data_IF_705351754998
#
_entry.id   IF_705351754998
#
_cell.length_a   1.000
_cell.length_b   1.000
_cell.length_c   1.000
_cell.angle_alpha   90.00
_cell.angle_beta   90.00
_cell.angle_gamma   90.00
#
_symmetry.space_group_name_H-M   'P 1'
#
loop_
_entity.id
_entity.type
_entity.pdbx_description
1 polymer ?
#
# COMPACT_ATOMS: atom_id res chain seq x y z
N UNK A 1 36.47 6.22 7.68
CA UNK A 1 35.30 6.45 7.01
C UNK A 1 34.46 5.85 7.43
N UNK A 2 32.58 5.56 7.94
CA UNK A 2 31.99 5.23 8.43
C UNK A 2 31.26 4.65 7.60
N UNK A 3 30.82 3.24 7.78
CA UNK A 3 29.90 2.53 6.43
C UNK A 3 28.38 3.15 6.63
N UNK A 4 28.02 3.36 5.58
CA UNK A 4 26.61 4.32 5.41
C UNK A 4 25.56 2.25 5.99
N UNK A 5 24.72 3.34 6.87
CA UNK A 5 23.75 2.63 7.48
C UNK A 5 23.05 1.45 6.01
N UNK A 6 23.06 0.67 6.15
CA UNK A 6 22.30 -0.33 5.24
C UNK A 6 20.73 0.08 5.56
N UNK A 7 19.64 0.54 4.97
CA UNK A 7 18.32 0.53 5.90
C UNK A 7 17.55 -0.59 4.92
N UNK A 8 17.80 -1.88 6.04
CA UNK A 8 16.63 -2.58 5.94
C UNK A 8 15.54 -2.44 5.29
N UNK A 9 14.98 -3.53 4.25
CA UNK A 9 13.96 -3.11 3.92
C UNK A 9 13.08 -3.81 5.14
N UNK A 10 12.00 -2.89 5.51
CA UNK A 10 10.61 -3.19 6.31
C UNK A 10 10.34 -4.59 6.53
N UNK A 11 10.54 -5.15 7.62
CA UNK A 11 9.81 -6.37 7.40
C UNK A 11 8.23 -6.30 7.91
N UNK A 12 7.60 -6.28 7.37
CA UNK A 12 5.50 -6.42 7.87
C UNK A 12 5.71 -7.58 8.31
N UNK A 13 4.88 -7.73 9.32
CA UNK A 13 4.78 -9.20 9.86
C UNK A 13 3.10 -9.70 9.13
N UNK A 14 3.06 -10.97 8.94
CA UNK A 14 1.79 -11.86 8.23
C UNK A 14 1.07 -11.45 9.53
N UNK A 15 1.08 -11.15 10.53
CA UNK A 15 0.02 -11.00 11.76
C UNK A 15 -0.95 -9.40 11.66
N UNK A 16 -0.20 -8.61 10.62
CA UNK A 16 -0.69 -7.24 10.62
C UNK A 16 -1.73 -7.18 9.85
N UNK A 17 -2.23 -7.83 8.94
CA UNK A 17 -2.98 -8.13 7.54
C UNK A 17 -3.91 -9.21 8.22
N UNK A 18 -3.49 -9.80 9.22
CA UNK A 18 -4.70 -10.95 10.15
C UNK A 18 -5.62 -10.01 10.64
N UNK A 19 -4.94 -8.79 11.56
CA UNK A 19 -5.76 -7.85 12.20
C UNK A 19 -6.78 -7.19 11.64
N UNK A 20 -6.26 -6.80 10.29
CA UNK A 20 -6.90 -5.55 9.89
C UNK A 20 -8.66 -6.54 9.56
N UNK A 21 -8.38 -7.73 8.88
CA UNK A 21 -9.41 -8.68 8.36
C UNK A 21 -10.32 -9.57 9.62
N UNK A 22 -9.77 -9.84 10.54
CA UNK A 22 -10.12 -11.07 11.89
C UNK A 22 -10.53 -9.74 13.03
N UNK A 23 -11.40 -8.72 12.53
CA UNK A 23 -12.25 -8.06 13.07
C UNK A 23 -13.85 -8.39 12.76
N UNK A 24 -13.74 -9.25 12.48
CA UNK A 24 -15.45 -10.23 11.61
C UNK A 24 -15.06 -11.67 12.68
N UNK A 25 -14.15 -12.22 12.94
CA UNK A 25 -13.92 -13.59 12.97
C UNK A 25 -13.60 -14.60 13.89
N UNK A 26 -12.46 -13.54 15.23
CA UNK A 26 -12.05 -14.85 16.70
C UNK A 26 -11.71 -13.81 17.25
N UNK A 27 -13.18 -13.80 18.60
CA UNK A 27 -12.56 -13.91 19.67
C UNK A 27 -11.01 -13.97 20.49
N UNK A 28 -10.70 -13.12 20.85
CA UNK A 28 -10.72 -12.99 22.33
C UNK A 28 -11.46 -11.56 22.96
N UNK A 29 -12.24 -11.44 23.33
CA UNK A 29 -13.35 -10.59 23.33
C UNK A 29 -12.81 -9.69 24.95
N UNK A 30 -12.40 -8.69 25.03
CA UNK A 30 -12.96 -8.02 26.66
C UNK A 30 -13.79 -7.35 26.54
N UNK A 31 -14.81 -7.15 27.30
CA UNK A 31 -16.25 -6.15 26.80
C UNK A 31 -15.96 -4.77 26.78
N UNK A 32 -14.67 -4.35 26.38
CA UNK A 32 -14.69 -3.24 26.03
C UNK A 32 -14.22 -2.77 24.44
N UNK A 33 -14.42 -3.80 23.85
CA UNK A 33 -14.35 -3.95 21.83
C UNK A 33 -15.09 -3.24 20.98
N UNK A 34 -16.41 -3.40 21.07
CA UNK A 34 -17.28 -3.15 20.03
C UNK A 34 -17.67 -1.41 20.31
N UNK A 35 -17.02 -0.41 21.14
CA UNK A 35 -17.15 0.94 20.59
C UNK A 35 -15.83 1.23 20.08
N UNK A 36 -14.85 0.39 20.75
CA UNK A 36 -13.48 0.77 20.04
C UNK A 36 -13.78 0.16 18.15
N UNK A 37 -14.24 -0.67 18.10
CA UNK A 37 -14.74 -1.20 16.49
C UNK A 37 -15.05 -0.35 16.02
N UNK A 38 -16.15 0.26 16.46
CA UNK A 38 -17.47 0.97 15.66
C UNK A 38 -16.33 2.68 14.97
N UNK A 39 -15.88 3.18 16.14
CA UNK A 39 -14.49 3.92 16.57
C UNK A 39 -13.89 3.78 15.59
N UNK A 40 -12.81 2.60 15.47
CA UNK A 40 -11.86 2.56 14.27
C UNK A 40 -12.27 2.40 12.73
N UNK A 41 -14.02 1.90 12.67
CA UNK A 41 -14.57 1.51 11.40
C UNK A 41 -14.40 2.95 10.85
N UNK A 42 -15.34 4.02 11.40
CA UNK A 42 -15.38 5.47 11.31
C UNK A 42 -13.75 6.47 11.12
N UNK A 43 -12.86 6.05 12.15
CA UNK A 43 -11.78 6.75 11.96
C UNK A 43 -10.89 5.93 10.92
N UNK A 44 -11.46 5.98 9.54
CA UNK A 44 -10.50 5.31 8.35
C UNK A 44 -10.56 3.75 8.55
N UNK A 45 -10.28 3.05 8.84
CA UNK A 45 -10.38 1.64 8.96
C UNK A 45 -11.04 1.10 7.87
N UNK A 46 -12.35 1.51 7.31
CA UNK A 46 -13.57 1.31 6.15
C UNK A 46 -12.54 1.20 5.13
N UNK A 47 -12.06 2.57 4.78
CA UNK A 47 -11.31 2.96 3.50
C UNK A 47 -9.92 2.12 3.32
N UNK A 48 -8.95 1.81 4.63
CA UNK A 48 -8.26 0.83 4.84
C UNK A 48 -8.25 -0.64 4.49
N UNK A 49 -9.50 -1.09 4.99
CA UNK A 49 -9.88 -2.34 4.38
C UNK A 49 -10.58 -2.86 3.42
N UNK A 50 -10.85 -1.41 2.78
CA UNK A 50 -11.79 -1.39 1.10
C UNK A 50 -10.40 -1.74 0.29
N UNK A 51 -9.05 -0.92 0.49
CA UNK A 51 -7.65 -0.56 -0.32
C UNK A 51 -7.18 -2.21 -0.01
N UNK A 52 -6.76 -3.09 1.34
CA UNK A 52 -6.48 -3.89 1.23
C UNK A 52 -7.23 -5.53 0.87
N UNK A 53 -7.94 -5.32 0.66
CA UNK A 53 -9.41 -6.18 -0.03
C UNK A 53 -9.05 -5.95 -1.77
N UNK A 54 -8.31 -5.07 -2.08
CA UNK A 54 -8.24 -4.97 -3.48
C UNK A 54 -6.67 -5.31 -3.88
N UNK A 55 -5.81 -5.95 -2.94
CA UNK A 55 -4.35 -6.24 -3.06
C UNK A 55 -4.84 -8.04 -3.09
N UNK A 56 -5.82 -8.62 -2.49
CA UNK A 56 -6.03 -10.06 -2.76
C UNK A 56 -7.25 -10.63 -3.84
N UNK A 57 -7.93 -8.97 -4.41
CA UNK A 57 -8.52 -9.20 -5.88
C UNK A 57 -9.94 -9.65 -5.21
N UNK A 58 -10.58 -10.13 -6.54
CA UNK A 58 -12.68 -10.09 -6.53
C UNK A 58 -12.91 -10.76 -5.34
N UNK A 59 -11.95 -12.02 -4.76
CA UNK A 59 -12.38 -13.41 -3.87
C UNK A 59 -12.04 -13.23 -2.80
N UNK A 60 -11.15 -12.30 -2.71
CA UNK A 60 -9.71 -12.84 -1.37
C UNK A 60 -9.34 -13.84 -1.32
N UNK A 61 -9.05 -14.31 -1.95
CA UNK A 61 -8.23 -15.79 -2.08
C UNK A 61 -7.04 -15.92 -1.08
N UNK A 62 -7.08 -17.42 -0.43
CA UNK A 62 -6.05 -17.66 0.87
C UNK A 62 -5.21 -17.47 0.28
N UNK A 63 -4.44 -18.23 -0.87
CA UNK A 63 -3.40 -18.14 -1.00
C UNK A 63 -2.63 -16.72 -1.80
N UNK A 64 -3.68 -15.84 -2.55
CA UNK A 64 -2.79 -14.38 -2.55
C UNK A 64 -2.73 -13.94 -1.47
N UNK A 65 -3.36 -14.19 -0.14
CA UNK A 65 -3.03 -13.86 0.82
C UNK A 65 -1.70 -13.74 1.69
N UNK A 66 -1.65 -15.29 1.90
CA UNK A 66 -0.37 -15.96 2.24
C UNK A 66 0.83 -14.82 1.91
N UNK A 67 0.58 -14.75 0.61
CA UNK A 67 1.67 -14.45 -0.42
C UNK A 67 2.06 -12.95 -0.47
N UNK A 68 1.06 -12.11 -0.14
CA UNK A 68 1.34 -10.54 -0.39
C UNK A 68 2.76 -10.05 0.39
N UNK A 69 3.43 -10.44 1.21
CA UNK A 69 4.39 -9.95 1.48
C UNK A 69 5.32 -10.10 0.62
N UNK A 70 5.55 -11.32 0.09
CA UNK A 70 6.41 -11.82 -0.88
C UNK A 70 6.40 -11.04 -2.07
N UNK A 71 4.92 -10.47 -2.37
CA UNK A 71 4.47 -9.82 -3.86
C UNK A 71 4.59 -8.38 -3.57
N UNK A 72 4.64 -7.93 -2.24
CA UNK A 72 5.06 -6.63 -2.00
C UNK A 72 7.00 -6.54 -1.99
N UNK A 73 7.11 -7.26 -1.64
CA UNK A 73 8.94 -7.07 -1.42
C UNK A 73 9.10 -7.39 -2.88
N UNK A 74 8.65 -8.46 -3.37
CA UNK A 74 9.43 -8.61 -5.31
C UNK A 74 8.63 -7.13 -5.64
N UNK A 75 7.81 -6.53 -5.37
CA UNK A 75 7.43 -5.41 -6.55
C UNK A 75 8.34 -4.54 -5.93
N UNK A 76 8.34 -3.99 -4.51
CA UNK A 76 9.58 -3.48 -4.05
C UNK A 76 11.10 -3.24 -5.21
N UNK A 77 11.66 -4.24 -4.84
CA UNK A 77 13.19 -4.87 -5.16
C UNK A 77 12.77 -4.44 -7.10
N UNK A 78 12.00 -4.66 -7.65
CA UNK A 78 11.86 -4.25 -9.13
C UNK A 78 11.67 -2.92 -9.45
N UNK A 79 10.58 -2.50 -8.79
CA UNK A 79 10.43 -0.59 -9.10
C UNK A 79 11.46 0.14 -8.70
N UNK A 80 11.95 -0.22 -7.61
CA UNK A 80 13.68 0.23 -7.03
C UNK A 80 14.24 0.07 -7.75
N UNK A 81 14.65 -1.17 -8.47
CA UNK A 81 15.70 -1.34 -9.36
C UNK A 81 15.61 -0.96 -11.14
N UNK A 82 14.32 -0.19 -10.79
CA UNK A 82 13.62 0.21 -12.58
C UNK A 82 13.50 1.40 -12.37
N UNK A 83 14.08 2.40 -11.18
CA UNK A 83 13.01 3.82 -11.12
C UNK A 83 13.55 4.79 -12.40
N UNK A 84 14.33 4.55 -13.18
CA UNK A 84 14.56 5.48 -14.96
C UNK A 84 14.19 5.11 -15.81
N UNK A 85 13.74 3.86 -15.66
CA UNK A 85 13.03 2.87 -16.81
C UNK A 85 11.38 3.14 -16.80
N UNK A 86 10.86 3.58 -15.43
CA UNK A 86 9.74 3.80 -15.23
C UNK A 86 9.39 5.26 -15.50
N UNK A 87 10.18 5.90 -15.05
CA UNK A 87 9.96 7.72 -15.43
C UNK A 87 9.89 7.75 -17.28
N UNK A 88 10.38 6.80 -17.90
CA UNK A 88 11.00 6.75 -19.34
C UNK A 88 9.51 6.39 -19.76
N UNK A 89 8.90 5.47 -18.90
CA UNK A 89 7.50 5.03 -19.67
C UNK A 89 6.40 5.59 -18.82
N UNK A 90 6.36 5.93 -18.09
CA UNK A 90 5.66 7.36 -17.65
C UNK A 90 5.37 8.53 -18.93
N UNK A 91 6.39 9.20 -19.29
CA UNK A 91 6.23 10.18 -19.66
C UNK A 91 5.95 9.61 -21.29
N UNK A 92 6.10 8.32 -22.07
CA UNK A 92 5.78 8.09 -23.27
C UNK A 92 4.40 7.48 -23.01
N UNK A 93 3.99 6.93 -21.87
CA UNK A 93 2.16 6.52 -21.53
C UNK A 93 2.14 8.06 -21.68
N UNK A 94 2.00 8.82 -21.68
CA UNK A 94 1.82 10.45 -21.34
C UNK A 94 1.13 11.16 -22.41
N UNK A 95 2.13 10.60 -23.58
CA UNK A 95 1.91 11.35 -24.79
C UNK A 95 1.63 10.27 -26.00
N UNK A 96 1.20 8.76 -25.04
CA UNK A 96 0.34 8.11 -25.82
C UNK A 96 -0.60 7.98 -25.78
N UNK A 97 -1.28 8.63 -24.54
CA UNK A 97 -2.32 8.68 -23.73
C UNK A 97 -2.94 10.28 -22.98
N UNK A 98 -3.53 10.89 -23.70
CA UNK A 98 -2.91 12.34 -23.62
C UNK A 98 -4.29 12.95 -22.67
N UNK A 99 -5.37 12.13 -22.94
CA UNK A 99 -6.55 12.27 -21.89
C UNK A 99 -6.61 12.18 -21.16
N UNK A 100 -5.41 10.96 -20.63
CA UNK A 100 -5.55 10.13 -19.52
C UNK A 100 -4.31 10.31 -18.70
N UNK A 101 -4.02 11.33 -19.15
CA UNK A 101 -2.20 11.96 -17.82
C UNK A 101 -2.54 11.72 -16.48
N UNK A 102 -3.51 12.15 -15.67
CA UNK A 102 -3.77 11.83 -14.52
C UNK A 102 -4.70 10.59 -14.25
N UNK A 103 -4.72 9.81 -14.95
CA UNK A 103 -5.47 8.16 -14.72
C UNK A 103 -4.33 7.54 -15.28
N UNK A 104 -3.24 7.79 -15.58
CA UNK A 104 -2.14 6.54 -15.76
C UNK A 104 -2.09 5.69 -14.60
N UNK A 105 -1.60 4.24 -14.62
CA UNK A 105 -1.23 3.48 -13.56
C UNK A 105 0.22 2.65 -13.78
N UNK A 106 0.65 2.62 -12.42
CA UNK A 106 2.12 1.58 -13.52
C UNK A 106 1.72 0.17 -13.34
N UNK A 107 1.74 -0.39 -13.77
CA UNK A 107 1.42 -2.19 -13.69
C UNK A 107 3.19 -2.81 -13.63
N UNK A 108 2.91 -3.96 -12.82
CA UNK A 108 4.07 -4.80 -12.78
C UNK A 108 3.36 -6.43 -13.48
N UNK A 109 3.63 -6.75 -14.43
CA UNK A 109 3.15 -8.14 -14.76
C UNK A 109 3.86 -9.13 -14.02
N UNK A 110 3.74 -9.59 -13.40
CA UNK A 110 4.21 -11.03 -12.70
C UNK A 110 4.06 -12.35 -13.58
N UNK A 111 3.30 -12.38 -14.80
CA UNK A 111 2.20 -13.18 -15.10
C UNK A 111 3.54 -13.75 -16.09
N UNK A 112 4.41 -12.96 -16.37
CA UNK A 112 5.03 -13.42 -17.31
C UNK A 112 7.19 -13.48 -17.23
N UNK A 113 8.26 -14.08 -17.73
CA UNK A 113 9.58 -13.85 -17.27
C UNK A 113 10.17 -13.52 -18.27
N UNK A 114 10.78 -12.84 -18.21
CA UNK A 114 11.10 -12.01 -17.18
C UNK A 114 9.81 -11.22 -16.84
N UNK A 115 9.82 -10.84 -15.26
CA UNK A 115 8.02 -9.63 -14.91
C UNK A 115 8.54 -7.93 -16.27
N UNK A 116 7.34 -7.98 -16.38
CA UNK A 116 7.55 -6.92 -17.28
C UNK A 116 6.57 -5.79 -16.87
N UNK A 117 7.09 -4.12 -17.17
CA UNK A 117 6.31 -2.96 -16.53
C UNK A 117 6.19 -2.40 -17.53
N UNK A 118 4.47 -1.82 -17.39
CA UNK A 118 3.67 -1.21 -18.15
C UNK A 118 3.12 0.25 -17.43
N UNK A 119 2.97 1.16 -18.16
CA UNK A 119 1.78 2.48 -17.51
C UNK A 119 0.70 2.32 -18.88
N UNK A 120 -0.39 2.27 -18.13
CA UNK A 120 -2.08 2.31 -18.74
C UNK A 120 -2.89 3.24 -18.26
N UNK A 121 -3.63 3.99 -18.51
CA UNK A 121 -4.75 4.23 -17.93
C UNK A 121 -5.84 3.49 -17.40
N UNK A 122 -6.05 3.46 -16.01
CA UNK A 122 -7.00 3.06 -15.02
C UNK A 122 -8.08 2.00 -15.90
N UNK A 123 -8.73 2.35 -16.94
CA UNK A 123 -10.18 1.80 -17.49
C UNK A 123 -9.86 0.71 -18.61
N UNK A 124 -7.91 0.40 -18.77
CA UNK A 124 -7.46 -0.37 -19.39
C UNK A 124 -7.42 -1.92 -18.47
N UNK A 125 -7.55 -1.52 -16.88
CA UNK A 125 -6.65 -2.56 -16.62
C UNK A 125 -8.12 -4.08 -16.26
N UNK A 126 -7.80 -4.90 -16.83
CA UNK A 126 -8.75 -5.68 -16.59
C UNK A 126 -8.98 -6.63 -14.92
N UNK A 127 -10.22 -6.93 -14.44
CA UNK A 127 -10.85 -7.28 -13.52
C UNK A 127 -10.16 -6.47 -12.44
N UNK A 128 -9.68 -5.34 -12.36
CA UNK A 128 -9.49 -3.94 -11.89
C UNK A 128 -10.65 -3.45 -11.24
N UNK A 129 -11.30 -2.91 -10.22
CA UNK A 129 -12.39 -2.46 -9.89
C UNK A 129 -12.23 -1.04 -10.05
N UNK A 130 -11.45 -0.88 -11.59
CA UNK A 130 -11.12 1.36 -11.72
C UNK A 130 -12.05 1.54 -11.49
N UNK A 131 -13.39 1.89 -11.38
CA UNK A 131 -14.51 2.39 -11.63
C UNK A 131 -15.31 2.63 -9.88
N UNK A 132 -14.59 2.40 -9.28
CA UNK A 132 -14.75 2.40 -8.04
C UNK A 132 -14.62 4.00 -7.31
N UNK A 133 -15.24 4.61 -6.81
CA UNK A 133 -14.90 6.25 -6.61
C UNK A 133 -13.68 6.39 -5.49
N UNK A 134 -13.53 5.28 -4.82
CA UNK A 134 -12.14 5.51 -3.94
C UNK A 134 -10.74 5.42 -4.87
N UNK A 135 -10.56 5.09 -5.96
CA UNK A 135 -9.59 5.44 -6.35
C UNK A 135 -9.11 6.48 -6.50
N UNK A 136 -9.61 7.96 -7.45
CA UNK A 136 -9.32 9.29 -7.24
C UNK A 136 -8.54 9.70 -5.74
N UNK A 137 -9.25 9.12 -4.57
CA UNK A 137 -9.04 9.62 -3.00
C UNK A 137 -7.58 9.11 -2.49
N UNK A 138 -7.56 7.65 -2.99
CA UNK A 138 -6.84 6.92 -2.59
C UNK A 138 -5.14 7.93 -3.48
N UNK A 139 -5.37 8.22 -5.13
CA UNK A 139 -4.61 8.44 -5.49
C UNK A 139 -3.96 9.89 -5.09
N UNK A 140 -5.10 10.84 -4.82
CA UNK A 140 -4.86 12.33 -3.57
C UNK A 140 -3.86 11.65 -2.46
N UNK A 141 -4.33 10.70 -1.78
CA UNK A 141 -3.41 10.46 -0.63
C UNK A 141 -2.28 10.03 -0.72
N UNK A 142 -2.17 9.18 -1.60
CA UNK A 142 -0.38 8.92 -1.87
C UNK A 142 0.24 9.70 -2.75
N UNK A 143 -0.37 10.66 -3.23
CA UNK A 143 0.46 11.77 -3.51
C UNK A 143 1.28 12.94 -1.91
N UNK A 144 -0.04 12.89 -1.05
CA UNK A 144 -0.04 13.60 -0.27
C UNK A 144 1.18 12.99 0.77
N UNK A 145 1.18 11.42 0.75
CA UNK A 145 2.25 10.89 1.75
C UNK A 145 3.24 10.63 1.26
N UNK A 146 3.95 11.05 -0.24
CA UNK A 146 5.27 10.37 -0.79
C UNK A 146 5.63 11.65 -1.14
N UNK A 147 7.23 11.94 -1.26
CA UNK A 147 7.67 12.88 -2.06
C UNK A 147 7.81 12.70 -3.37
N UNK A 148 6.89 11.53 -3.90
CA UNK A 148 6.28 11.54 -5.32
C UNK A 148 5.75 9.97 -5.14
N UNK A 149 4.24 9.76 -6.15
CA UNK A 149 4.69 8.93 -6.95
C UNK A 149 5.67 9.42 -8.17
N UNK A 150 6.26 8.49 -8.88
CA UNK A 150 7.01 8.92 -10.12
C UNK A 150 6.22 9.96 -10.65
N UNK A 151 6.93 10.85 -11.23
CA UNK A 151 5.97 12.32 -11.49
C UNK A 151 5.13 11.69 -12.93
N UNK A 152 3.65 11.95 -12.68
CA UNK A 152 2.87 10.90 -13.84
C UNK A 152 1.64 9.43 -13.32
N UNK A 153 2.29 8.86 -13.02
CA UNK A 153 0.92 8.07 -12.14
C UNK A 153 0.07 8.41 -10.94
N UNK A 154 -1.12 7.31 -11.43
CA UNK A 154 -2.07 7.58 -9.91
C UNK A 154 -1.86 6.79 -8.53
N UNK A 155 -1.56 4.99 -8.71
CA UNK A 155 -0.86 4.19 -8.02
C UNK A 155 -0.49 3.23 -8.68
N UNK A 156 0.45 1.95 -8.12
CA UNK A 156 0.63 0.89 -8.67
C UNK A 156 -0.50 -0.37 -8.48
N UNK A 157 -0.26 -1.28 -8.96
CA UNK A 157 -0.71 -2.69 -9.26
C UNK A 157 0.03 -3.45 -9.75
N UNK A 158 -0.60 -4.64 -9.55
CA UNK A 158 0.33 -6.02 -9.76
C UNK A 158 -0.48 -7.52 -10.43
N UNK A 159 0.54 -7.59 -11.37
CA UNK A 159 -1.09 -8.92 -12.03
C UNK A 159 -0.04 -9.76 -11.76
N UNK A 160 -0.82 -10.99 -11.28
CA UNK A 160 -0.40 -12.70 -10.98
C UNK A 160 -0.93 -13.49 -11.42
N UNK A 161 0.22 -14.41 -11.37
CA UNK A 161 -1.13 -16.01 -12.20
C UNK A 161 -1.36 -16.67 -10.36
N UNK A 162 -3.09 -17.27 -10.37
CA UNK A 162 -3.09 -17.93 -9.76
C UNK A 162 -3.71 -19.20 -9.96
N UNK A 163 -3.36 -20.48 -10.41
CA UNK A 163 -3.06 -21.57 -11.25
C UNK A 163 -3.86 -21.10 -12.56
N UNK A 164 -4.67 -21.03 -13.47
CA UNK A 164 -4.98 -20.99 -14.62
C UNK A 164 -5.74 -19.40 -14.83
N UNK A 165 -5.67 -19.02 -13.43
CA UNK A 165 -6.16 -17.46 -13.72
C UNK A 165 -5.18 -16.45 -13.29
N UNK A 166 -5.80 -15.13 -14.23
CA UNK A 166 -4.64 -13.77 -13.86
C UNK A 166 -5.74 -12.85 -13.68
N UNK A 167 -4.63 -12.24 -12.32
CA UNK A 167 -5.39 -11.29 -10.81
C UNK A 167 -4.72 -10.21 -11.45
N UNK A 168 -5.23 -9.06 -11.77
CA UNK A 168 -5.17 -7.52 -11.38
C UNK A 168 -5.18 -7.03 -9.66
N UNK A 169 -4.23 -6.68 -9.12
CA UNK A 169 -4.07 -6.31 -7.50
C UNK A 169 -3.80 -4.59 -7.36
N UNK A 170 -4.65 -4.54 -6.41
CA UNK A 170 -3.45 -3.47 -6.07
C UNK A 170 -2.13 -3.60 -5.40
N UNK A 171 -1.81 -2.57 -5.65
CA UNK A 171 0.02 -2.90 -4.88
C UNK A 171 -0.05 -3.31 -3.39
N UNK A 172 0.51 -4.34 -3.39
CA UNK A 172 0.63 -4.76 -2.09
C UNK A 172 1.31 -3.93 -1.11
N UNK A 173 2.83 -3.75 -1.53
CA UNK A 173 3.59 -2.56 -1.20
C UNK A 173 2.67 -1.17 -0.52
N UNK A 174 2.13 -0.69 -1.78
CA UNK A 174 1.31 0.59 -1.42
C UNK A 174 0.78 0.91 -0.13
N UNK A 175 -0.66 -0.65 -0.45
CA UNK A 175 -1.47 -0.69 0.59
C UNK A 175 -0.89 -0.80 1.96
N UNK A 176 -0.04 -1.57 2.02
CA UNK A 176 0.67 -1.87 3.66
C UNK A 176 1.47 -0.77 3.84
N UNK A 177 2.17 0.18 3.13
CA UNK A 177 2.79 1.75 3.26
C UNK A 177 1.39 2.52 3.72
N UNK A 178 0.09 2.86 3.28
CA UNK A 178 -0.62 3.61 3.87
C UNK A 178 -1.67 3.39 4.80
N UNK A 179 -1.74 1.51 4.89
CA UNK A 179 -2.43 1.04 5.98
C UNK A 179 -1.63 0.84 7.28
N UNK A 180 -0.14 0.64 7.30
CA UNK A 180 0.52 0.91 8.73
C UNK A 180 1.61 2.04 8.86
N UNK A 181 2.15 2.49 7.82
CA UNK A 181 2.98 3.35 8.75
C UNK A 181 2.66 4.75 9.20
N UNK A 182 1.54 4.94 8.89
CA UNK A 182 0.74 5.96 9.86
C UNK A 182 0.44 5.31 11.35
N UNK A 183 1.10 3.97 12.06
CA UNK A 183 0.54 3.57 12.95
C UNK A 183 1.88 3.71 13.80
N UNK A 184 3.34 3.78 12.94
CA UNK A 184 4.11 3.90 13.72
C UNK A 184 5.16 5.34 13.92
N UNK A 185 4.35 6.07 13.66
CA UNK A 185 4.84 7.79 13.46
C UNK A 185 3.62 8.36 15.06
N UNK A 186 2.86 8.04 15.22
CA UNK A 186 2.53 8.43 16.59
C UNK A 186 2.41 7.76 17.92
N UNK A 187 3.19 7.19 18.13
CA UNK A 187 3.61 6.49 19.32
C UNK A 187 5.17 6.77 20.03
N UNK A 188 5.26 8.04 19.22
CA UNK A 188 6.45 8.85 19.66
C UNK A 188 6.21 10.70 20.74
N UNK A 189 4.74 10.84 20.50
CA UNK A 189 4.96 12.10 21.09
C UNK A 189 3.69 11.71 22.03
N UNK A 190 4.90 10.88 23.07
CA UNK A 190 4.67 11.05 24.41
C UNK A 190 5.50 12.38 25.30
N UNK A 191 4.66 13.40 24.82
CA UNK A 191 5.89 14.83 25.66
C UNK A 191 5.92 14.03 26.93
N UNK A 192 7.47 14.09 26.98
CA UNK A 192 7.83 14.24 28.78
C UNK A 192 7.95 15.21 29.06
N UNK A 193 7.01 16.16 29.58
CA UNK A 193 6.85 17.37 30.41
C UNK A 193 7.68 16.95 31.44
N UNK A 194 9.21 17.51 31.03
CA UNK A 194 10.45 17.73 32.30
C UNK A 194 9.78 19.07 33.07
N UNK A 195 9.48 18.77 34.23
CA UNK A 195 9.26 19.77 35.21
C UNK A 195 10.09 20.50 35.89
N UNK A 196 11.06 21.33 35.09
CA UNK A 196 11.90 21.93 35.51
C UNK A 196 11.68 23.01 37.17
N UNK A 197 11.30 22.21 37.85
CA UNK A 197 11.10 22.68 39.22
C UNK A 197 11.69 22.17 40.56
N UNK A 198 12.54 22.03 40.42
CA UNK A 198 13.77 21.73 41.68
C UNK A 198 14.99 21.50 41.36
N UNK A 199 15.83 22.89 41.70
CA UNK A 199 16.98 22.52 42.75
C UNK A 199 16.86 24.38 43.48
N UNK A 200 16.83 24.20 44.39
CA UNK A 200 17.04 25.47 45.90
C UNK A 200 17.58 24.76 46.54
N UNK A 201 18.85 24.93 46.94
CA UNK A 201 19.26 24.85 48.45
C UNK A 201 19.93 23.47 48.72
N UNK A 202 21.35 24.38 48.67
CA UNK A 202 22.12 24.58 49.97
C UNK A 202 23.07 25.18 49.86
#
# INVERSE_FOLDING_TARGET
MPLKSEVHPYQIHPSDYQRCCHYRRTSIMDDSKPKCQRTAWHNGHKKWCQVLRCTVGPWGSRDIRKSLQVIAGFETSKISGMAKDVESRVREAQRQFPAFKDQLVLMLDMTVYPPEVHVLPVHKLEQFPGDDPIWPEIAIEIRQQSDSPPKGYMFSVVKVHLGKSKFTLFSPSTAFRMAFVGQYFSDNEASVDIDDSKVLGD
#
